data_IF_041454631021
#
_entry.id   IF_041454631021
#
_cell.length_a   1.000
_cell.length_b   1.000
_cell.length_c   1.000
_cell.angle_alpha   90.00
_cell.angle_beta   90.00
_cell.angle_gamma   90.00
#
_symmetry.space_group_name_H-M   'P 1'
#
loop_
_entity.id
_entity.type
_entity.pdbx_description
1 polymer ?
#
# COMPACT_ATOMS: atom_id res chain seq x y z
N UNK A 1 13.57 4.74 3.16
CA UNK A 1 12.82 3.98 4.35
C UNK A 1 11.91 2.44 3.90
N UNK A 2 12.77 1.78 3.31
CA UNK A 2 12.97 0.47 2.94
C UNK A 2 11.79 -0.22 4.41
N UNK A 3 10.47 -0.10 3.54
CA UNK A 3 10.01 -1.41 4.71
C UNK A 3 10.99 -2.38 3.82
N UNK A 4 11.33 -3.08 4.76
CA UNK A 4 11.95 -4.49 4.67
C UNK A 4 10.76 -5.48 4.43
N UNK A 5 10.12 -5.67 3.38
CA UNK A 5 9.39 -6.33 3.09
C UNK A 5 9.98 -8.29 3.18
N UNK A 6 9.47 -8.73 4.09
CA UNK A 6 9.94 -9.82 4.32
C UNK A 6 8.54 -11.04 4.02
N UNK A 7 9.11 -10.56 3.19
CA UNK A 7 8.59 -12.13 1.83
C UNK A 7 9.64 -12.85 1.23
N UNK A 8 9.73 -14.35 1.49
CA UNK A 8 10.63 -14.88 1.11
C UNK A 8 10.91 -15.48 0.17
N UNK A 9 9.92 -15.56 -0.76
CA UNK A 9 10.17 -15.94 -1.81
C UNK A 9 9.60 -14.86 -3.32
N UNK A 10 10.80 -15.05 -4.23
CA UNK A 10 10.85 -13.84 -5.29
C UNK A 10 10.41 -14.69 -6.57
N UNK A 11 9.77 -13.66 -7.63
CA UNK A 11 9.72 -14.51 -8.80
C UNK A 11 9.91 -13.38 -9.80
N UNK A 12 10.20 -13.77 -11.32
CA UNK A 12 10.53 -12.56 -11.70
C UNK A 12 9.48 -12.22 -12.89
N UNK A 13 9.14 -11.23 -13.29
CA UNK A 13 7.83 -11.09 -14.32
C UNK A 13 8.97 -10.92 -15.53
N UNK A 14 8.95 -11.16 -16.64
CA UNK A 14 9.21 -10.76 -17.49
C UNK A 14 8.73 -9.73 -18.91
N UNK A 15 7.79 -9.55 -18.47
CA UNK A 15 6.79 -8.53 -19.61
C UNK A 15 6.94 -7.37 -18.53
N UNK A 16 7.15 -7.28 -17.13
CA UNK A 16 6.98 -5.84 -17.07
C UNK A 16 8.61 -5.56 -16.59
N UNK A 17 9.53 -6.61 -16.31
CA UNK A 17 10.84 -6.12 -15.96
C UNK A 17 10.64 -6.04 -14.68
N UNK A 18 9.81 -6.87 -13.82
CA UNK A 18 9.59 -6.52 -12.30
C UNK A 18 9.68 -7.70 -11.64
N UNK A 19 10.41 -7.57 -10.11
CA UNK A 19 10.50 -8.47 -9.16
C UNK A 19 8.89 -8.39 -8.34
N UNK A 20 8.49 -9.56 -8.25
CA UNK A 20 7.03 -10.28 -7.72
C UNK A 20 7.32 -10.46 -6.43
N UNK A 21 7.06 -10.51 -5.24
CA UNK A 21 7.25 -11.08 -4.35
C UNK A 21 6.12 -11.98 -3.37
N UNK A 22 6.27 -13.12 -2.74
CA UNK A 22 5.20 -13.84 -2.08
C UNK A 22 5.21 -13.84 -0.49
N UNK A 23 3.95 -13.99 0.33
CA UNK A 23 4.70 -14.40 1.21
C UNK A 23 4.33 -16.03 1.67
N UNK A 24 4.74 -17.05 2.63
CA UNK A 24 4.26 -18.02 3.18
C UNK A 24 3.06 -18.61 3.45
N UNK A 25 2.19 -18.92 2.93
CA UNK A 25 0.92 -19.70 3.73
C UNK A 25 0.80 -19.41 5.28
N UNK A 26 -0.08 -19.48 5.50
CA UNK A 26 -0.38 -19.07 7.13
C UNK A 26 0.51 -18.41 7.62
N UNK A 27 1.73 -17.32 7.22
CA UNK A 27 2.19 -16.37 7.65
C UNK A 27 1.90 -15.00 7.70
N UNK A 28 0.63 -14.49 7.74
CA UNK A 28 0.10 -13.04 8.45
C UNK A 28 1.39 -11.85 8.41
N UNK A 29 2.26 -12.19 9.27
CA UNK A 29 2.96 -11.11 9.74
C UNK A 29 4.30 -10.87 8.80
N UNK A 30 4.63 -11.64 7.45
CA UNK A 30 5.33 -11.27 5.91
C UNK A 30 3.97 -10.32 5.84
N UNK A 31 2.85 -9.95 5.26
CA UNK A 31 1.74 -8.89 5.05
C UNK A 31 1.27 -7.82 6.01
N UNK A 32 2.23 -7.64 6.84
CA UNK A 32 1.74 -6.64 8.11
C UNK A 32 1.31 -5.86 7.73
N UNK A 33 2.21 -4.83 7.04
CA UNK A 33 1.74 -3.03 6.41
C UNK A 33 0.51 -3.14 5.95
N UNK A 34 0.22 -4.43 4.76
CA UNK A 34 -1.12 -4.73 3.83
C UNK A 34 -2.06 -4.56 4.68
N UNK A 35 -1.96 -5.62 5.74
CA UNK A 35 -3.49 -5.64 6.65
C UNK A 35 -3.03 -4.64 7.76
N UNK A 36 -2.83 -3.71 8.19
CA UNK A 36 -2.80 -2.58 8.85
C UNK A 36 -3.24 -1.59 7.70
N UNK A 37 -3.16 -1.90 6.53
CA UNK A 37 -3.44 -0.99 5.27
C UNK A 37 -5.45 -0.70 4.86
N UNK A 38 -5.64 -2.41 4.92
CA UNK A 38 -7.15 -2.78 4.93
C UNK A 38 -7.85 -2.52 5.98
N UNK A 39 -6.83 -2.76 7.26
CA UNK A 39 -8.02 -1.88 8.79
C UNK A 39 -8.24 -0.58 8.11
N UNK A 40 -7.65 0.33 7.88
CA UNK A 40 -8.07 1.55 7.11
C UNK A 40 -9.01 2.04 6.26
N UNK A 41 -8.67 1.43 5.67
CA UNK A 41 -9.97 1.04 4.43
C UNK A 41 -10.56 0.43 5.01
N UNK A 42 -10.94 -0.16 5.78
CA UNK A 42 -12.73 -0.82 6.45
C UNK A 42 -13.05 -0.02 7.26
N UNK A 43 -12.25 1.19 7.90
CA UNK A 43 -13.12 2.42 8.17
C UNK A 43 -14.13 3.25 7.64
N UNK A 44 -13.97 2.65 6.69
CA UNK A 44 -14.75 3.70 5.25
C UNK A 44 -15.90 2.61 4.68
N UNK A 45 -15.28 1.45 4.70
CA UNK A 45 -16.29 0.38 3.77
C UNK A 45 -16.31 -0.47 4.91
N UNK A 46 -17.52 -0.94 5.23
CA UNK A 46 -18.02 -1.53 6.16
C UNK A 46 -17.79 -3.33 5.94
N UNK A 47 -18.03 -4.05 6.89
CA UNK A 47 -17.56 -5.00 6.51
C UNK A 47 -18.37 -5.96 5.74
N UNK A 48 -19.99 -5.90 6.00
CA UNK A 48 -21.37 -6.58 5.54
C UNK A 48 -21.39 -5.95 3.89
N UNK A 49 -21.04 -4.66 3.56
CA UNK A 49 -21.25 -4.02 2.78
C UNK A 49 -20.42 -4.69 1.42
N UNK A 50 -20.79 -4.83 0.49
CA UNK A 50 -20.15 -5.96 -0.67
C UNK A 50 -19.70 -4.75 -1.81
N UNK A 51 -18.33 -5.34 -1.68
CA UNK A 51 -17.48 -4.29 -2.59
C UNK A 51 -17.61 -4.20 -3.90
N UNK A 52 -18.49 -5.25 -4.64
CA UNK A 52 -19.09 -4.58 -5.87
C UNK A 52 -20.10 -3.41 -6.20
N UNK A 53 -20.57 -2.90 -4.96
CA UNK A 53 -21.32 -1.61 -4.40
C UNK A 53 -20.72 -0.35 -4.38
N UNK A 54 -19.54 -0.89 -4.22
CA UNK A 54 -18.59 0.78 -3.76
C UNK A 54 -18.38 1.42 -5.23
N UNK A 55 -18.80 2.75 -5.80
CA UNK A 55 -19.24 3.41 -6.98
C UNK A 55 -17.33 4.00 -7.11
N UNK A 56 -17.14 4.22 -7.99
CA UNK A 56 -15.46 4.84 -8.06
C UNK A 56 -15.54 5.98 -7.80
N UNK A 57 -16.45 7.20 -7.64
CA UNK A 57 -16.30 8.38 -6.71
C UNK A 57 -16.06 8.29 -5.46
N UNK A 58 -17.16 7.11 -4.40
CA UNK A 58 -16.74 6.75 -3.47
C UNK A 58 -15.22 6.25 -3.01
N UNK A 59 -14.89 5.20 -4.26
CA UNK A 59 -13.41 4.48 -4.00
C UNK A 59 -12.77 5.70 -4.09
N UNK A 60 -12.95 6.66 -4.86
CA UNK A 60 -11.96 7.78 -5.19
C UNK A 60 -11.75 8.83 -3.85
N UNK A 61 -12.94 9.22 -3.49
CA UNK A 61 -12.65 9.80 -2.34
C UNK A 61 -12.18 9.07 -0.76
N UNK A 62 -12.09 7.79 -1.03
CA UNK A 62 -11.29 7.29 0.28
C UNK A 62 -9.80 7.17 -0.14
N UNK A 63 -10.00 6.88 -1.38
CA UNK A 63 -8.18 7.13 -1.64
C UNK A 63 -7.19 8.26 -0.95
N UNK A 64 -8.16 9.49 -1.34
CA UNK A 64 -7.63 10.77 -0.98
C UNK A 64 -7.81 11.15 0.44
N UNK A 65 -9.00 10.35 1.22
CA UNK A 65 -8.50 10.31 2.45
C UNK A 65 -7.64 9.64 2.88
N UNK A 66 -7.04 8.86 2.66
CA UNK A 66 -6.21 7.81 2.77
C UNK A 66 -4.68 8.44 2.50
N UNK A 67 -4.60 9.11 1.41
CA UNK A 67 -3.21 9.52 0.67
C UNK A 67 -2.84 10.66 1.65
N UNK A 68 -3.95 11.55 1.85
CA UNK A 68 -3.68 13.29 2.76
C UNK A 68 -3.97 13.44 4.12
N UNK A 69 -4.02 12.11 4.27
CA UNK A 69 -4.06 11.26 6.23
C UNK A 69 -2.71 11.49 6.76
N UNK A 70 -2.73 12.79 7.53
CA UNK A 70 -1.01 12.67 8.43
C UNK A 70 -0.83 11.04 8.68
N UNK A 71 -0.08 10.67 9.27
CA UNK A 71 0.38 9.61 9.59
C UNK A 71 1.35 9.40 10.97
N UNK A 72 1.49 9.30 11.95
CA UNK A 72 2.45 8.99 13.13
C UNK A 72 3.48 8.28 12.82
N UNK A 73 3.44 7.29 11.85
CA UNK A 73 4.56 6.59 12.05
C UNK A 73 5.77 7.38 10.73
N UNK A 74 4.81 8.50 10.00
CA UNK A 74 5.52 9.49 9.09
C UNK A 74 6.25 10.82 9.90
N UNK A 75 6.00 10.44 11.20
CA UNK A 75 6.17 12.18 11.56
C UNK A 75 5.17 13.14 11.52
N UNK A 76 3.71 12.60 11.33
CA UNK A 76 2.66 13.62 10.71
C UNK A 76 2.90 13.91 9.47
N UNK A 77 3.44 13.64 8.84
CA UNK A 77 3.44 13.47 7.23
C UNK A 77 2.22 12.90 6.39
N UNK A 78 1.99 13.45 5.49
CA UNK A 78 0.65 12.28 4.96
C UNK A 78 1.69 11.61 3.65
N UNK A 79 1.02 10.54 3.06
CA UNK A 79 1.30 9.41 2.76
C UNK A 79 2.08 10.10 1.04
N UNK A 80 1.21 10.92 0.70
CA UNK A 80 1.15 11.88 -0.54
C UNK A 80 2.41 12.29 -0.65
N UNK A 81 2.69 13.09 0.26
CA UNK A 81 4.00 13.94 0.54
C UNK A 81 5.50 12.88 0.40
N UNK A 82 5.36 12.36 1.41
CA UNK A 82 6.40 10.85 1.31
C UNK A 82 6.68 10.45 0.33
N UNK A 83 5.74 9.95 -0.58
CA UNK A 83 5.63 9.33 -1.62
C UNK A 83 6.10 10.32 -3.10
N UNK A 84 6.19 11.33 -2.91
CA UNK A 84 6.46 12.51 -3.61
C UNK A 84 7.98 12.66 -3.36
N UNK A 85 8.46 13.28 -2.14
CA UNK A 85 9.57 13.12 -2.01
C UNK A 85 10.86 12.19 -2.05
N UNK A 86 10.00 10.83 -2.47
CA UNK A 86 10.82 9.92 -2.73
C UNK A 86 10.91 9.45 -4.05
N UNK A 87 10.08 10.42 -5.42
CA UNK A 87 10.39 10.15 -6.92
C UNK A 87 11.37 10.77 -6.57
N UNK A 88 11.93 12.02 -6.39
CA UNK A 88 13.07 12.71 -6.09
C UNK A 88 14.43 11.86 -5.88
N UNK A 89 14.24 11.18 -5.29
CA UNK A 89 15.20 10.29 -4.82
C UNK A 89 15.63 9.23 -5.67
N UNK A 90 15.05 8.83 -6.32
CA UNK A 90 15.66 7.69 -7.45
C UNK A 90 15.68 8.45 -8.64
N UNK A 91 17.20 8.21 -8.23
CA UNK A 91 17.41 9.29 -9.73
C UNK A 91 17.38 8.08 -10.78
N UNK A 92 16.60 7.91 -11.74
CA UNK A 92 16.74 6.91 -12.85
C UNK A 92 17.97 6.86 -13.31
N UNK A 93 18.37 5.39 -13.02
CA UNK A 93 19.32 4.68 -13.16
C UNK A 93 19.64 4.41 -14.77
N UNK A 94 20.72 5.12 -15.83
CA UNK A 94 19.98 4.96 -17.23
C UNK A 94 20.85 3.50 -17.49
#
# INVERSE_FOLDING_TARGET
>A
MEVEICLPKRVKSTELDSTGYFADPFASWQRGSNENFNGLLRQYIPKKRPLSTVTDEELKMIEDKLNFRPRKRLGFKTPHQVFHESLNRVALRP
#
